data_IF_059517563476
#
_entry.id   IF_059517563476
#
_cell.length_a   1.000
_cell.length_b   1.000
_cell.length_c   1.000
_cell.angle_alpha   90.00
_cell.angle_beta   90.00
_cell.angle_gamma   90.00
#
_symmetry.space_group_name_H-M   'P 1'
#
loop_
_entity.id
_entity.type
_entity.pdbx_description
1 polymer ?
#
# COMPACT_ATOMS: atom_id res chain seq x y z
N UNK A 1 -2.55 -26.09 -5.10
CA UNK A 1 -1.79 -24.70 -4.59
C UNK A 1 -1.35 -23.84 -6.18
N UNK A 2 -1.97 -22.71 -6.37
CA UNK A 2 -1.33 -21.64 -7.53
C UNK A 2 -0.37 -20.42 -7.22
N UNK A 3 0.95 -21.16 -7.69
CA UNK A 3 1.61 -20.63 -7.58
C UNK A 3 1.90 -19.42 -8.45
N UNK A 4 2.12 -18.38 -8.37
CA UNK A 4 1.98 -16.72 -9.90
C UNK A 4 3.34 -17.07 -10.38
N UNK A 5 3.33 -16.92 -11.68
CA UNK A 5 4.20 -16.46 -12.42
C UNK A 5 4.41 -14.73 -12.47
N UNK A 6 6.05 -14.86 -13.02
CA UNK A 6 6.07 -13.44 -12.99
C UNK A 6 5.38 -12.98 -14.91
N UNK A 7 4.41 -12.04 -14.57
CA UNK A 7 3.35 -11.79 -15.93
C UNK A 7 3.51 -11.05 -16.62
N UNK A 8 5.24 -10.47 -16.69
CA UNK A 8 5.86 -9.44 -17.74
C UNK A 8 5.71 -9.70 -19.17
N UNK A 9 5.54 -11.21 -18.98
CA UNK A 9 5.19 -11.69 -20.92
C UNK A 9 4.11 -12.47 -21.30
N UNK A 10 3.42 -12.27 -20.47
CA UNK A 10 2.11 -12.85 -20.59
C UNK A 10 1.36 -11.84 -21.51
N UNK A 11 0.44 -12.53 -22.55
CA UNK A 11 -0.35 -12.11 -23.60
C UNK A 11 -2.11 -12.01 -22.74
N UNK A 12 -2.44 -12.53 -21.85
CA UNK A 12 -3.54 -13.16 -21.63
C UNK A 12 -3.72 -12.12 -20.09
N UNK A 13 -4.44 -11.42 -19.71
CA UNK A 13 -4.82 -10.81 -18.93
C UNK A 13 -5.84 -11.61 -18.01
N UNK A 14 -5.46 -11.63 -16.50
CA UNK A 14 -7.24 -13.14 -16.06
C UNK A 14 -6.83 -11.72 -14.48
N UNK A 15 -7.90 -12.13 -13.66
CA UNK A 15 -8.09 -11.80 -12.35
C UNK A 15 -7.19 -12.49 -11.50
N UNK A 16 -6.24 -11.54 -10.46
CA UNK A 16 -5.39 -12.01 -10.08
C UNK A 16 -4.13 -12.24 -10.44
N UNK A 17 -3.47 -13.64 -10.77
CA UNK A 17 -2.14 -14.11 -11.34
C UNK A 17 -2.31 -15.24 -12.05
N UNK A 18 -1.53 -15.15 -13.45
CA UNK A 18 -1.52 -16.86 -13.88
C UNK A 18 -0.53 -17.48 -12.95
N UNK A 19 -0.87 -19.13 -12.99
CA UNK A 19 -0.28 -20.46 -12.00
C UNK A 19 0.63 -20.75 -12.82
N UNK A 20 2.04 -20.93 -12.47
CA UNK A 20 2.76 -22.18 -12.56
C UNK A 20 2.61 -23.69 -12.98
N UNK A 21 3.15 -24.04 -13.74
CA UNK A 21 2.98 -25.51 -13.13
C UNK A 21 3.22 -26.35 -12.32
N UNK A 22 2.29 -26.58 -11.72
CA UNK A 22 2.52 -27.61 -10.12
C UNK A 22 3.74 -28.19 -9.49
N UNK A 23 4.21 -28.82 -10.63
CA UNK A 23 5.46 -29.81 -10.97
C UNK A 23 6.32 -28.91 -10.48
N UNK A 24 6.47 -27.37 -11.06
CA UNK A 24 7.61 -26.31 -11.34
C UNK A 24 7.47 -25.70 -9.87
N UNK A 25 6.32 -25.86 -9.22
CA UNK A 25 6.54 -25.27 -7.62
C UNK A 25 7.55 -25.95 -6.80
N UNK A 26 8.44 -25.10 -5.80
CA UNK A 26 9.44 -24.73 -4.92
C UNK A 26 9.32 -23.91 -3.44
N UNK A 27 9.62 -24.96 -2.81
CA UNK A 27 9.12 -24.32 -1.37
C UNK A 27 9.80 -22.79 -0.94
N UNK A 28 11.20 -22.17 -2.24
CA UNK A 28 10.77 -21.13 -2.44
C UNK A 28 10.01 -19.90 -2.79
N UNK A 29 8.80 -20.47 -3.66
CA UNK A 29 7.69 -19.89 -4.13
C UNK A 29 6.84 -19.55 -3.06
N UNK A 30 7.18 -20.46 -1.95
CA UNK A 30 6.04 -19.85 -0.43
C UNK A 30 6.63 -19.21 0.78
N UNK A 31 8.19 -18.48 0.28
CA UNK A 31 8.99 -18.18 1.43
C UNK A 31 9.33 -16.41 1.09
N UNK A 32 9.00 -15.72 1.93
CA UNK A 32 9.69 -14.10 1.92
C UNK A 32 10.77 -13.86 3.17
N UNK A 33 11.37 -13.64 3.11
CA UNK A 33 12.32 -12.96 4.73
C UNK A 33 11.92 -11.37 4.53
N UNK A 34 12.55 -10.67 5.19
CA UNK A 34 12.66 -9.02 5.47
C UNK A 34 11.51 -8.39 6.93
N UNK A 35 10.72 -9.17 6.96
CA UNK A 35 9.32 -8.71 8.27
C UNK A 35 10.48 -8.53 9.92
N UNK A 36 11.16 -9.62 9.77
CA UNK A 36 12.04 -9.45 10.59
C UNK A 36 13.03 -8.32 10.50
N UNK A 37 13.35 -7.30 9.96
CA UNK A 37 14.31 -6.53 9.81
C UNK A 37 13.37 -4.93 9.72
N UNK A 38 14.05 -4.12 10.34
CA UNK A 38 13.45 -2.57 10.45
C UNK A 38 13.39 -1.95 9.35
N UNK A 39 12.60 -1.36 8.90
CA UNK A 39 12.59 -0.03 7.51
C UNK A 39 13.22 0.46 7.39
N UNK A 40 13.60 1.61 6.90
CA UNK A 40 14.24 2.59 7.28
C UNK A 40 12.67 3.88 6.42
N UNK A 41 12.36 4.68 7.40
CA UNK A 41 11.83 5.83 7.39
C UNK A 41 11.94 6.81 6.14
N UNK A 42 11.07 7.04 5.50
CA UNK A 42 10.43 7.92 4.44
C UNK A 42 10.80 9.53 4.95
N UNK A 43 11.81 10.06 5.32
CA UNK A 43 12.13 11.13 6.02
C UNK A 43 10.53 12.46 6.52
N UNK A 44 10.23 12.61 4.87
CA UNK A 44 8.73 13.49 5.42
C UNK A 44 7.70 12.87 6.12
N UNK A 45 7.45 10.82 5.90
CA UNK A 45 6.44 11.05 6.58
C UNK A 45 6.90 9.92 7.95
N UNK A 46 8.24 9.63 8.41
CA UNK A 46 8.55 9.17 9.39
C UNK A 46 7.53 7.60 9.39
N UNK A 47 8.13 7.13 8.58
CA UNK A 47 7.43 5.43 7.81
C UNK A 47 8.15 4.89 7.22
N UNK A 48 8.15 3.60 7.65
CA UNK A 48 8.51 2.52 6.49
C UNK A 48 7.88 1.21 6.55
N UNK A 49 7.47 0.48 5.29
CA UNK A 49 6.68 -0.84 5.29
C UNK A 49 7.32 -1.15 4.18
N UNK A 50 7.49 -2.55 5.15
CA UNK A 50 7.59 -3.69 4.10
C UNK A 50 6.47 -4.44 4.56
N UNK A 51 6.49 -4.27 2.52
CA UNK A 51 4.91 -5.91 2.66
C UNK A 51 5.51 -7.08 1.83
N UNK A 52 4.78 -7.75 2.36
CA UNK A 52 5.05 -9.40 1.47
C UNK A 52 3.29 -9.34 1.02
N UNK A 53 3.72 -9.74 -0.55
CA UNK A 53 2.27 -10.00 -1.40
C UNK A 53 2.72 -10.91 -2.09
N UNK A 54 1.28 -11.16 -3.38
CA UNK A 54 1.53 -12.11 -4.60
C UNK A 54 2.19 -11.69 -5.36
N UNK A 55 3.57 -10.16 -5.11
CA UNK A 55 4.60 -10.35 -6.18
C UNK A 55 5.97 -10.48 -6.07
N UNK A 56 5.99 -10.98 -4.27
CA UNK A 56 7.52 -11.49 -3.89
C UNK A 56 7.59 -12.47 -2.40
N UNK A 57 5.89 -13.02 -2.66
CA UNK A 57 5.96 -14.43 -2.47
C UNK A 57 4.39 -15.04 -3.47
N UNK A 58 5.13 -15.53 -4.42
CA UNK A 58 4.25 -16.27 -5.49
C UNK A 58 3.12 -16.82 -5.10
N UNK A 59 3.37 -17.67 -3.81
CA UNK A 59 2.69 -18.81 -3.33
C UNK A 59 1.40 -18.29 -2.89
N UNK A 60 1.45 -16.63 -2.15
CA UNK A 60 0.27 -16.49 -1.94
C UNK A 60 -0.87 -15.99 -2.78
N UNK A 61 -0.65 -16.41 -3.99
CA UNK A 61 -1.53 -16.38 -5.30
C UNK A 61 -2.69 -17.28 -4.61
N UNK A 62 -4.06 -16.84 -5.15
CA UNK A 62 -5.22 -17.35 -4.84
C UNK A 62 -5.82 -17.41 -3.02
N UNK A 63 -4.71 -17.06 -2.48
CA UNK A 63 -4.69 -17.48 -0.74
C UNK A 63 -5.37 -16.08 -0.50
N UNK A 64 -5.65 -15.16 -0.65
CA UNK A 64 -6.53 -13.75 -0.38
C UNK A 64 -6.10 -13.58 1.16
N UNK A 65 -4.49 -13.55 1.14
CA UNK A 65 -3.62 -12.82 2.53
C UNK A 65 -3.19 -12.13 1.59
N UNK A 66 -2.33 -11.14 2.51
CA UNK A 66 -0.64 -10.31 2.10
C UNK A 66 -0.75 -9.75 3.81
N UNK A 67 0.86 -9.92 4.37
CA UNK A 67 1.28 -9.50 5.40
C UNK A 67 2.28 -8.20 5.14
N UNK A 68 2.26 -7.08 5.91
CA UNK A 68 3.02 -5.88 5.78
C UNK A 68 3.71 -5.62 7.70
N UNK A 69 4.88 -5.11 7.65
CA UNK A 69 5.21 -4.49 8.93
C UNK A 69 5.23 -2.97 8.34
N UNK A 70 5.21 -2.04 9.57
CA UNK A 70 4.96 -0.94 9.52
C UNK A 70 6.08 -0.39 10.85
N UNK A 71 7.08 0.63 10.48
CA UNK A 71 8.00 1.15 11.37
C UNK A 71 7.88 2.45 11.61
N UNK A 72 7.53 3.09 12.29
CA UNK A 72 7.36 4.67 12.50
C UNK A 72 8.10 4.95 13.67
N UNK A 73 9.15 6.45 13.15
CA UNK A 73 9.55 7.17 13.99
C UNK A 73 8.75 7.70 14.55
N UNK A 74 9.25 8.35 15.73
CA UNK A 74 8.42 9.31 16.86
C UNK A 74 7.77 10.47 15.95
N UNK A 75 6.70 10.66 16.17
CA UNK A 75 5.78 11.71 15.61
C UNK A 75 5.72 11.16 14.02
N UNK A 76 5.93 10.13 13.30
CA UNK A 76 5.42 9.52 12.47
C UNK A 76 4.10 9.22 12.13
N UNK A 77 3.87 9.33 10.33
CA UNK A 77 2.44 9.55 9.83
C UNK A 77 2.59 8.07 8.65
N UNK A 78 1.18 7.62 8.81
CA UNK A 78 1.04 6.88 7.93
C UNK A 78 -0.49 8.36 7.35
N UNK A 79 0.14 8.41 6.50
CA UNK A 79 -1.53 9.26 5.94
C UNK A 79 -2.33 8.69 5.48
N UNK A 80 -3.21 9.56 5.50
CA UNK A 80 -4.80 9.20 5.11
C UNK A 80 -4.44 8.22 4.11
N UNK A 81 -5.63 6.59 4.09
CA UNK A 81 -4.90 5.95 2.65
C UNK A 81 -6.60 5.13 2.96
N UNK A 82 -6.28 4.14 1.90
CA UNK A 82 -7.01 3.14 1.71
C UNK A 82 -6.65 2.04 1.15
N UNK A 83 -7.14 0.90 1.82
CA UNK A 83 -6.70 -0.51 0.75
C UNK A 83 -8.83 -0.94 -0.09
N UNK A 84 -8.85 -0.62 -0.95
CA UNK A 84 -9.90 -0.58 -1.93
C UNK A 84 -10.46 -1.84 -2.13
N UNK A 85 -8.91 -3.47 -1.87
CA UNK A 85 -9.59 -4.50 -2.34
C UNK A 85 -9.18 -5.75 -0.98
N UNK A 86 -8.91 -4.86 0.37
CA UNK A 86 -9.00 -5.55 1.28
C UNK A 86 -8.90 -4.49 2.58
N UNK A 87 -9.54 -5.48 3.90
CA UNK A 87 -9.29 -5.22 5.63
C UNK A 87 -8.10 -5.21 5.72
N UNK A 88 -7.67 -4.43 6.52
CA UNK A 88 -6.28 -4.39 7.41
C UNK A 88 -6.92 -4.76 8.76
N UNK A 89 -6.30 -6.01 9.02
CA UNK A 89 -6.28 -6.20 10.57
C UNK A 89 -5.35 -5.42 10.80
N UNK A 90 -5.29 -4.13 11.55
CA UNK A 90 -4.54 -3.39 12.53
C UNK A 90 -5.76 -2.89 13.11
N UNK A 91 -6.89 -2.66 13.04
CA UNK A 91 -8.21 -2.82 13.61
C UNK A 91 -9.37 -2.26 12.19
N UNK A 92 -10.22 -3.68 12.17
CA UNK A 92 -10.93 -3.97 10.81
C UNK A 92 -11.75 -3.07 10.85
N UNK A 93 -11.09 -2.30 9.05
CA UNK A 93 -11.64 -1.57 8.24
C UNK A 93 -11.89 -1.94 6.77
N UNK A 94 -12.48 -2.07 5.78
CA UNK A 94 -12.35 -2.88 4.93
C UNK A 94 -12.69 -1.35 3.88
N UNK A 95 -12.03 -0.51 3.24
CA UNK A 95 -12.64 0.35 2.32
C UNK A 95 -12.46 1.74 2.58
N UNK A 96 -12.37 1.73 3.75
CA UNK A 96 -12.31 3.39 4.48
C UNK A 96 -11.27 3.83 4.88
N UNK A 97 -10.69 5.36 4.93
CA UNK A 97 -10.15 5.65 5.16
C UNK A 97 -9.72 5.87 6.45
N UNK A 98 -8.27 5.53 6.90
CA UNK A 98 -7.67 5.46 7.94
C UNK A 98 -6.13 5.94 7.98
N UNK A 99 -5.79 6.36 8.90
CA UNK A 99 -4.08 6.59 9.41
C UNK A 99 -3.74 5.82 10.98
N UNK A 100 -2.59 6.14 10.55
CA UNK A 100 -1.58 5.79 12.44
C UNK A 100 -0.82 6.86 12.50
N UNK A 101 -0.50 7.09 13.55
CA UNK A 101 0.09 8.36 14.12
C UNK A 101 0.68 7.80 15.75
N UNK A 102 2.41 8.00 15.59
CA UNK A 102 3.09 7.84 16.66
C UNK A 102 3.52 8.59 17.67
N UNK A 103 2.32 8.43 18.89
CA UNK A 103 2.05 9.68 20.10
C UNK A 103 3.15 9.38 20.64
N UNK A 104 4.25 8.48 20.77
CA UNK A 104 5.22 7.98 21.81
C UNK A 104 6.82 8.87 21.07
N UNK A 105 7.11 8.55 22.10
CA UNK A 105 8.80 8.89 22.00
C UNK A 105 9.83 8.34 21.14
N UNK A 106 9.09 6.83 21.28
CA UNK A 106 10.10 5.94 20.48
C UNK A 106 9.59 5.12 19.14
N UNK A 107 10.24 4.29 18.82
CA UNK A 107 10.12 3.98 17.29
C UNK A 107 9.31 3.19 17.55
N UNK A 108 8.04 2.73 16.99
CA UNK A 108 6.75 2.05 16.81
C UNK A 108 6.80 0.86 15.85
N UNK A 109 6.30 -0.26 15.84
CA UNK A 109 6.20 -1.37 14.82
C UNK A 109 4.99 -2.22 15.29
N UNK A 110 4.43 -2.54 13.74
CA UNK A 110 3.22 -3.39 13.97
C UNK A 110 3.01 -3.84 12.75
N UNK A 111 2.30 -4.84 12.65
CA UNK A 111 2.06 -6.20 11.84
C UNK A 111 1.04 -6.16 11.46
N UNK A 112 0.23 -5.61 9.75
CA UNK A 112 -1.12 -5.32 9.36
C UNK A 112 -0.87 -6.73 8.46
N UNK A 113 -2.07 -7.46 8.78
CA UNK A 113 -2.83 -8.73 7.48
C UNK A 113 -3.71 -8.31 7.01
N UNK A 114 -3.68 -8.73 5.53
CA UNK A 114 -5.01 -8.13 4.90
C UNK A 114 -5.85 -9.44 3.87
N UNK A 115 -6.74 -9.24 3.99
CA UNK A 115 -7.28 -10.35 3.46
C UNK A 115 -7.61 -10.03 1.77
N UNK A 116 -6.27 -9.97 0.87
CA UNK A 116 -6.43 -9.95 -0.42
C UNK A 116 -5.11 -10.06 -0.14
N UNK A 117 -4.62 -10.86 -1.57
CA UNK A 117 -3.15 -11.34 -2.15
C UNK A 117 -2.68 -10.08 -2.45
N UNK A 118 -3.48 -8.74 -2.93
CA UNK A 118 -2.85 -7.54 -3.24
C UNK A 118 -3.88 -6.81 -3.01
N UNK A 119 -3.61 -6.43 -1.48
CA UNK A 119 -4.66 -5.02 -1.35
C UNK A 119 -5.08 -3.99 -1.92
N UNK A 120 -3.70 -3.26 -2.55
CA UNK A 120 -3.70 -2.15 -3.29
C UNK A 120 -3.52 -1.23 -1.76
N UNK A 121 -3.29 0.19 -2.36
CA UNK A 121 -2.74 1.00 -1.58
C UNK A 121 -3.01 2.66 -2.03
N UNK A 122 -3.85 3.01 -1.85
CA UNK A 122 -4.13 4.81 -2.31
C UNK A 122 -3.90 6.44 -1.09
N UNK A 123 -3.32 6.36 -1.26
CA UNK A 123 -2.91 7.53 -0.19
C UNK A 123 -3.68 8.92 -1.08
N UNK A 124 -4.65 9.19 0.08
CA UNK A 124 -5.85 10.10 -0.33
C UNK A 124 -5.15 11.25 -0.92
N UNK A 125 -4.43 12.27 0.35
CA UNK A 125 -3.96 13.38 -0.35
C UNK A 125 -3.10 13.69 -1.89
N UNK A 126 -2.28 12.97 -1.97
CA UNK A 126 -1.44 12.85 -3.03
C UNK A 126 -2.58 12.18 -4.62
N UNK A 127 -3.14 11.62 -3.82
CA UNK A 127 -4.45 11.03 -5.16
C UNK A 127 -5.49 11.99 -5.54
N UNK A 128 -5.41 12.94 -4.65
CA UNK A 128 -6.58 13.87 -4.78
C UNK A 128 -5.42 14.89 -5.43
N UNK A 129 -4.89 15.51 -5.14
CA UNK A 129 -3.78 17.29 -5.64
C UNK A 129 -2.93 16.87 -6.16
N UNK A 130 -2.24 15.27 -6.25
CA UNK A 130 -1.32 15.20 -7.49
C UNK A 130 -1.37 13.62 -8.55
N UNK A 131 -2.37 13.59 -9.17
CA UNK A 131 -3.44 12.76 -9.71
C UNK A 131 -2.61 12.96 -11.12
N UNK A 132 -2.54 11.70 -11.79
CA UNK A 132 -2.40 11.80 -13.47
C UNK A 132 -3.49 11.01 -14.27
N UNK A 133 -4.05 11.86 -15.15
CA UNK A 133 -3.75 13.18 -15.23
C UNK A 133 -4.27 14.19 -13.87
N UNK A 134 -3.82 15.39 -13.92
CA UNK A 134 -4.19 16.19 -12.73
C UNK A 134 -5.90 16.56 -12.63
N UNK A 135 -6.67 16.49 -11.52
CA UNK A 135 -8.15 16.88 -11.41
C UNK A 135 -8.09 18.83 -11.39
N UNK A 136 -8.90 18.81 -12.08
CA UNK A 136 -9.09 20.52 -12.39
C UNK A 136 -9.01 21.21 -11.21
N UNK A 137 -8.37 22.45 -10.80
CA UNK A 137 -8.18 23.20 -9.81
C UNK A 137 -9.46 23.81 -9.57
N UNK A 138 -10.15 24.30 -10.40
CA UNK A 138 -11.36 24.45 -10.00
C UNK A 138 -12.07 24.17 -9.37
N UNK A 139 -12.37 22.71 -9.24
CA UNK A 139 -12.91 21.59 -9.07
C UNK A 139 -12.43 21.17 -7.35
N UNK A 140 -10.83 21.46 -7.60
CA UNK A 140 -10.17 21.27 -6.47
C UNK A 140 -10.77 22.42 -5.26
N UNK A 141 -10.86 23.27 -5.73
CA UNK A 141 -10.77 25.14 -4.84
C UNK A 141 -12.34 24.60 -4.88
N UNK A 142 -13.20 24.29 -5.47
CA UNK A 142 -14.89 24.29 -5.08
C UNK A 142 -15.10 23.41 -3.93
N UNK A 143 -14.48 21.87 -4.43
CA UNK A 143 -14.91 21.44 -3.37
C UNK A 143 -13.98 21.17 -1.86
N UNK A 144 -13.06 21.78 -1.93
CA UNK A 144 -11.97 21.86 -0.63
C UNK A 144 -12.32 23.17 -0.25
N UNK A 145 -13.16 24.36 -0.39
CA UNK A 145 -13.51 25.36 -0.63
C UNK A 145 -12.49 26.12 0.18
N UNK A 146 -11.70 26.35 -1.24
CA UNK A 146 -10.32 26.78 -1.24
C UNK A 146 -10.20 27.83 -2.73
N UNK A 147 -9.33 28.82 -2.87
CA UNK A 147 -9.11 30.00 -3.92
C UNK A 147 -8.36 28.89 -4.83
N UNK A 148 -7.84 29.66 -5.96
CA UNK A 148 -7.26 28.80 -6.81
C UNK A 148 -5.86 29.32 -6.73
N UNK A 149 -4.57 30.22 -5.38
CA UNK A 149 -3.76 30.37 -5.06
C UNK A 149 -3.41 28.91 -4.02
N UNK A 150 -4.08 29.19 -3.47
CA UNK A 150 -3.93 27.94 -2.22
C UNK A 150 -3.94 26.56 -2.77
N UNK A 151 -4.83 26.39 -3.70
CA UNK A 151 -4.85 25.08 -4.61
C UNK A 151 -3.27 24.64 -5.54
N UNK A 152 -2.55 25.66 -5.76
CA UNK A 152 -1.81 26.21 -6.60
C UNK A 152 -0.20 25.68 -5.54
N UNK A 153 -0.35 26.54 -4.28
CA UNK A 153 0.66 26.19 -3.05
C UNK A 153 -0.07 24.85 -2.24
N UNK A 154 -0.67 24.15 -2.42
CA UNK A 154 -0.85 23.44 -2.21
C UNK A 154 -0.61 21.96 -2.81
N UNK A 155 -0.44 22.19 -4.77
CA UNK A 155 0.22 21.01 -5.58
C UNK A 155 1.83 21.03 -5.28
N UNK A 156 1.86 22.62 -5.12
CA UNK A 156 3.78 22.69 -4.72
C UNK A 156 4.47 21.15 -3.67
N UNK A 157 3.65 21.34 -2.66
CA UNK A 157 3.98 20.70 -1.41
C UNK A 157 3.38 18.84 -1.63
N UNK A 158 3.35 18.24 -3.24
CA UNK A 158 3.17 17.44 -3.70
C UNK A 158 3.98 16.69 -4.96
N UNK A 159 4.40 18.15 -5.71
CA UNK A 159 5.57 17.72 -6.45
C UNK A 159 6.42 17.65 -6.58
#
# INVERSE_FOLDING_TARGET
MCVAVDDFKASVFVNGKIGKDPKLATADDFFASGLNVSGNAVPVFGIAATIVDVNNMPGLNTLGITVARFDLEPQGLVPFHIHPLASALVTLLEGLIHFLYNLGNNKATFLATFNSQNPGHIRIPSSIIASEPPIMDEVLAKGFQLNNKEIAELRKKFS
#
